data_IF_157812410801
#
_entry.id   IF_157812410801
#
_cell.length_a   1.000
_cell.length_b   1.000
_cell.length_c   1.000
_cell.angle_alpha   90.00
_cell.angle_beta   90.00
_cell.angle_gamma   90.00
#
_symmetry.space_group_name_H-M   'P 1'
#
loop_
_entity.id
_entity.type
_entity.pdbx_description
1 polymer ?
#
# COMPACT_ATOMS: atom_id res chain seq x y z
N UNK A 1 27.62 -18.40 -2.85
CA UNK A 1 27.63 -17.23 -4.31
C UNK A 1 26.21 -17.01 -3.65
N UNK A 2 26.09 -16.07 -2.60
CA UNK A 2 24.85 -15.73 -1.45
C UNK A 2 24.33 -14.53 -1.98
N UNK A 3 23.46 -14.47 -3.01
CA UNK A 3 22.61 -13.49 -3.29
C UNK A 3 22.29 -12.41 -2.13
N UNK A 4 22.93 -11.07 -1.90
CA UNK A 4 22.53 -10.23 -0.81
C UNK A 4 20.99 -9.84 -1.34
N UNK A 5 20.01 -10.08 -0.23
CA UNK A 5 18.98 -9.33 -0.08
C UNK A 5 18.83 -7.91 -1.10
N UNK A 6 19.83 -7.02 -1.10
CA UNK A 6 19.80 -5.93 -1.16
C UNK A 6 19.66 -5.71 -2.50
N UNK A 7 19.23 -6.25 -3.83
CA UNK A 7 18.91 -6.12 -4.88
C UNK A 7 17.20 -6.16 -4.73
N UNK A 8 16.80 -5.30 -3.91
CA UNK A 8 15.31 -5.17 -4.30
C UNK A 8 15.42 -3.73 -4.58
N UNK A 9 15.39 -3.58 -6.18
CA UNK A 9 15.56 -2.24 -6.69
C UNK A 9 14.47 -1.11 -6.21
N UNK A 10 14.31 -0.60 -5.68
CA UNK A 10 13.84 0.65 -5.11
C UNK A 10 12.25 0.13 -4.63
N UNK A 11 12.42 -0.76 -4.27
CA UNK A 11 10.59 -1.49 -3.41
C UNK A 11 10.39 -0.99 -2.17
N UNK A 12 9.47 -0.90 -1.85
CA UNK A 12 8.98 -0.69 -0.87
C UNK A 12 7.53 -1.86 0.06
N UNK A 13 7.32 -2.43 0.87
CA UNK A 13 6.68 -3.07 0.95
C UNK A 13 5.11 -2.48 1.69
N UNK A 14 3.94 -3.14 1.09
CA UNK A 14 2.88 -2.76 1.72
C UNK A 14 2.17 -3.90 1.92
N UNK A 15 1.26 -3.53 3.65
CA UNK A 15 0.48 -4.64 3.87
C UNK A 15 -0.89 -4.07 3.43
N UNK A 16 -2.45 -4.49 3.21
CA UNK A 16 -3.35 -4.83 3.03
C UNK A 16 -4.08 -6.06 3.32
N UNK A 17 -5.43 -5.64 2.89
CA UNK A 17 -6.94 -6.61 3.07
C UNK A 17 -7.58 -7.54 2.16
N UNK A 18 -7.70 -8.57 1.76
CA UNK A 18 -8.80 -9.23 0.97
C UNK A 18 -9.58 -8.83 1.47
N UNK A 19 -10.78 -8.13 0.64
CA UNK A 19 -12.06 -7.55 0.93
C UNK A 19 -12.80 -8.43 0.20
N UNK A 20 -14.48 -8.53 0.78
CA UNK A 20 -15.76 -9.15 0.24
C UNK A 20 -16.06 -8.81 -1.08
N UNK A 21 -17.25 -9.26 -1.58
CA UNK A 21 -17.43 -8.17 -2.80
C UNK A 21 -18.14 -7.47 -2.80
N UNK A 22 -18.88 -6.53 -1.69
CA UNK A 22 -19.10 -5.75 -1.19
C UNK A 22 -17.82 -4.61 -0.74
N UNK A 23 -17.14 -5.31 -1.16
CA UNK A 23 -16.16 -3.88 -0.36
C UNK A 23 -15.68 -3.60 0.91
N UNK A 24 -16.39 -4.59 2.28
CA UNK A 24 -16.37 -4.44 3.65
C UNK A 24 -15.58 -5.74 3.92
N UNK A 25 -14.74 -4.95 4.63
CA UNK A 25 -13.85 -6.03 5.65
C UNK A 25 -14.24 -7.18 6.04
N UNK A 26 -13.51 -8.10 5.73
CA UNK A 26 -13.67 -9.24 6.20
C UNK A 26 -13.28 -9.97 8.27
N UNK A 27 -13.95 -9.69 9.49
CA UNK A 27 -13.60 -10.24 10.36
C UNK A 27 -13.37 -11.51 10.52
N UNK A 28 -12.61 -11.93 11.19
CA UNK A 28 -12.28 -13.70 12.16
C UNK A 28 -13.61 -13.68 12.46
N UNK A 29 -14.33 -14.44 13.11
CA UNK A 29 -15.31 -15.00 13.88
C UNK A 29 -14.70 -14.81 15.78
N UNK A 30 -14.85 -13.87 16.97
CA UNK A 30 -13.84 -13.79 17.65
C UNK A 30 -12.65 -13.03 17.83
N UNK A 31 -12.47 -12.24 16.19
CA UNK A 31 -10.80 -11.11 16.13
C UNK A 31 -11.91 -9.98 16.05
N UNK A 32 -11.79 -8.79 17.20
CA UNK A 32 -11.76 -7.10 16.80
C UNK A 32 -11.21 -6.63 15.87
N UNK A 33 -10.28 -7.30 15.16
CA UNK A 33 -8.78 -6.73 14.27
C UNK A 33 -9.44 -7.15 12.83
N UNK A 34 -9.22 -5.96 12.03
CA UNK A 34 -9.15 -6.63 10.76
C UNK A 34 -7.57 -7.70 10.36
N UNK A 35 -7.89 -8.37 9.91
CA UNK A 35 -7.18 -9.29 9.29
C UNK A 35 -6.12 -9.19 7.87
N UNK A 36 -4.86 -8.48 8.08
CA UNK A 36 -4.11 -7.99 7.23
C UNK A 36 -3.63 -9.36 6.51
N UNK A 37 -4.19 -10.35 5.52
CA UNK A 37 -4.14 -11.36 4.50
C UNK A 37 -3.64 -10.35 2.95
N UNK A 38 -2.87 -9.55 2.63
CA UNK A 38 -2.33 -9.16 1.47
C UNK A 38 -0.97 -8.19 1.86
N UNK A 39 -0.01 -8.69 0.80
CA UNK A 39 1.32 -8.20 1.39
C UNK A 39 1.92 -8.33 0.14
N UNK A 40 2.42 -6.78 -0.49
CA UNK A 40 3.18 -6.57 -1.47
C UNK A 40 4.63 -6.12 -1.49
N UNK A 41 5.08 -6.06 -2.35
CA UNK A 41 7.05 -5.65 -2.51
C UNK A 41 6.49 -4.72 -3.85
N UNK A 42 6.20 -3.32 -4.08
CA UNK A 42 5.94 -2.51 -5.15
C UNK A 42 7.31 -1.52 -5.07
N UNK A 43 7.68 -1.50 -6.32
CA UNK A 43 8.21 0.04 -7.29
C UNK A 43 7.31 1.29 -7.06
N UNK A 44 8.21 2.20 -7.02
CA UNK A 44 7.06 3.46 -7.32
C UNK A 44 5.65 3.24 -8.29
N UNK A 45 6.42 3.14 -9.76
CA UNK A 45 5.91 2.54 -10.98
C UNK A 45 5.05 1.67 -10.74
N UNK A 46 5.07 0.88 -10.14
CA UNK A 46 4.11 -0.28 -10.02
C UNK A 46 3.22 0.23 -9.39
N UNK A 47 3.48 1.01 -8.36
CA UNK A 47 2.34 1.43 -6.82
C UNK A 47 1.35 2.52 -7.92
N UNK A 48 1.78 3.46 -8.57
CA UNK A 48 1.56 4.54 -9.40
C UNK A 48 0.68 4.06 -10.21
N UNK A 49 0.69 2.70 -11.08
CA UNK A 49 0.27 2.19 -11.86
C UNK A 49 -1.18 1.30 -11.56
N UNK A 50 -0.89 0.60 -10.00
CA UNK A 50 -1.93 0.26 -9.13
C UNK A 50 -3.06 1.37 -8.65
N UNK A 51 -2.50 2.65 -8.29
CA UNK A 51 -3.20 4.19 -7.81
C UNK A 51 -4.20 4.16 -9.05
N UNK A 52 -3.48 4.11 -10.33
CA UNK A 52 -4.38 4.98 -11.72
C UNK A 52 -5.19 3.85 -11.91
N UNK A 53 -5.52 2.65 -11.76
CA UNK A 53 -5.95 1.48 -12.01
C UNK A 53 -7.03 1.58 -11.01
N UNK A 54 -7.48 2.21 -9.54
CA UNK A 54 -7.64 1.71 -8.26
C UNK A 54 -9.24 2.19 -8.68
N UNK A 55 -10.54 1.48 -7.58
CA UNK A 55 -11.36 1.95 -7.91
C UNK A 55 -12.06 3.06 -7.01
N UNK A 56 -11.18 3.22 -6.27
CA UNK A 56 -11.46 4.05 -4.91
C UNK A 56 -10.14 4.30 -4.16
N UNK A 57 -9.63 5.35 -3.59
CA UNK A 57 -9.23 5.71 -2.52
C UNK A 57 -9.52 6.50 -1.69
N UNK A 58 -9.35 6.41 -0.52
CA UNK A 58 -9.55 6.84 1.07
C UNK A 58 -8.35 7.35 1.77
N UNK A 59 -8.53 8.78 1.75
CA UNK A 59 -7.83 9.39 3.30
C UNK A 59 -7.60 8.31 4.04
N UNK A 60 -6.88 8.30 4.96
CA UNK A 60 -6.43 8.26 6.20
C UNK A 60 -5.53 8.99 7.18
N UNK A 61 -5.62 9.10 8.64
CA UNK A 61 -4.90 10.06 9.35
C UNK A 61 -3.34 9.99 8.90
N UNK A 62 -2.98 9.06 9.09
CA UNK A 62 -1.11 8.81 8.46
C UNK A 62 -1.00 7.96 6.90
N UNK A 63 -1.63 7.91 6.04
CA UNK A 63 -1.63 7.35 4.79
C UNK A 63 -2.79 7.70 3.91
N UNK A 64 -3.08 6.43 3.35
CA UNK A 64 -4.21 6.49 2.37
C UNK A 64 -4.24 4.54 2.22
N UNK A 65 -5.63 4.18 2.27
CA UNK A 65 -5.84 3.41 1.64
C UNK A 65 -6.50 3.50 0.21
N UNK A 66 -5.80 2.20 -1.10
CA UNK A 66 -6.16 1.76 -2.16
C UNK A 66 -6.76 1.10 -1.85
N UNK A 67 -8.31 0.75 -3.09
CA UNK A 67 -9.11 0.25 -2.94
C UNK A 67 -9.32 -0.20 -4.65
N UNK A 68 -8.64 -1.86 -5.15
CA UNK A 68 -8.17 -2.39 -6.35
C UNK A 68 -9.12 -4.01 -6.66
N UNK A 69 -9.69 -4.13 -7.41
CA UNK A 69 -9.26 -5.49 -7.85
C UNK A 69 -8.30 -6.51 -9.05
N UNK A 70 -7.96 -7.69 -8.22
CA UNK A 70 -6.35 -8.23 -9.30
C UNK A 70 -6.72 -8.81 -10.08
N UNK A 71 -6.28 -8.66 -10.38
CA UNK A 71 -6.89 -10.01 -12.28
C UNK A 71 -7.06 -11.15 -11.86
N UNK A 72 -7.64 -11.80 -10.59
CA UNK A 72 -7.86 -13.05 -10.28
C UNK A 72 -9.70 -12.72 -9.62
N UNK A 73 -9.81 -11.34 -9.81
CA UNK A 73 -10.65 -10.81 -9.35
C UNK A 73 -11.33 -10.76 -8.16
N UNK A 74 -10.26 -10.76 -7.05
CA UNK A 74 -10.15 -10.60 -5.70
C UNK A 74 -10.06 -8.99 -5.13
N UNK A 75 -11.55 -8.32 -4.47
CA UNK A 75 -11.18 -7.35 -4.43
C UNK A 75 -10.15 -7.36 -2.89
N UNK A 76 -9.21 -5.88 -3.21
CA UNK A 76 -8.31 -5.70 -2.17
C UNK A 76 -8.71 -4.17 -1.71
N UNK A 77 -7.70 -4.10 -0.17
CA UNK A 77 -7.02 -2.41 -0.06
C UNK A 77 -5.89 -3.05 0.18
N UNK A 78 -5.28 -1.78 -0.25
CA UNK A 78 -3.63 -1.17 -0.03
C UNK A 78 -3.46 -0.26 1.16
N UNK A 79 -2.67 -0.56 1.72
CA UNK A 79 -2.27 0.91 2.98
C UNK A 79 -0.92 1.15 2.99
N UNK A 80 -1.22 2.52 2.02
CA UNK A 80 -0.01 3.34 1.52
C UNK A 80 0.42 4.54 2.58
N UNK A 81 1.84 3.72 3.40
CA UNK A 81 2.24 4.99 4.88
C UNK A 81 3.72 5.22 4.32
N UNK A 82 4.07 6.53 3.98
CA UNK A 82 5.47 6.70 4.08
C UNK A 82 6.46 7.67 5.26
N UNK A 83 5.53 8.11 5.99
CA UNK A 83 5.54 8.91 7.16
C UNK A 83 4.83 8.86 8.23
N UNK A 84 5.43 9.44 9.11
CA UNK A 84 4.72 9.40 10.66
C UNK A 84 4.37 10.84 11.37
N UNK A 85 3.25 11.32 10.14
CA UNK A 85 2.39 12.39 9.94
C UNK A 85 1.44 12.52 8.91
N UNK A 86 0.53 13.74 10.03
CA UNK A 86 -1.01 13.21 9.14
C UNK A 86 -1.27 13.62 7.90
N UNK A 87 -1.80 12.62 6.89
CA UNK A 87 -2.09 13.13 5.17
C UNK A 87 -2.69 14.70 5.16
N UNK A 88 -2.46 15.36 4.43
CA UNK A 88 -2.80 16.84 4.07
C UNK A 88 -4.47 16.69 3.38
N UNK A 89 -5.01 17.62 3.93
CA UNK A 89 -6.40 17.07 2.80
C UNK A 89 -6.52 17.63 1.22
N UNK A 90 -5.78 18.38 0.88
CA UNK A 90 -5.40 18.49 -0.54
C UNK A 90 -4.82 17.88 -1.61
N UNK A 91 -4.07 16.67 -1.28
CA UNK A 91 -2.95 15.88 -1.58
C UNK A 91 -4.02 14.71 -2.09
N UNK A 92 -2.86 14.35 -3.42
CA UNK A 92 -3.67 13.36 -3.91
C UNK A 92 -3.11 12.03 -3.84
N UNK A 93 -3.08 11.24 -3.86
CA UNK A 93 -2.58 9.29 -3.53
C UNK A 93 -0.82 9.80 -4.59
N UNK A 94 -1.02 9.75 -5.83
CA UNK A 94 -0.23 10.32 -6.76
C UNK A 94 0.43 11.19 -6.09
N UNK A 95 0.51 12.28 -5.95
CA UNK A 95 1.34 13.04 -5.38
C UNK A 95 2.11 12.97 -4.23
N UNK A 96 1.16 12.19 -3.28
CA UNK A 96 1.78 11.42 -1.81
C UNK A 96 2.74 10.69 -2.57
N UNK A 97 2.73 9.58 -3.00
CA UNK A 97 3.74 8.69 -3.64
C UNK A 97 4.59 9.25 -3.95
N UNK A 98 4.53 10.24 -4.94
CA UNK A 98 6.03 11.37 -6.18
C UNK A 98 6.56 11.74 -4.76
N UNK A 99 6.43 12.70 -3.60
CA UNK A 99 6.59 13.37 -2.65
C UNK A 99 7.69 12.26 -1.77
N UNK A 100 7.25 11.21 -1.27
CA UNK A 100 7.59 10.54 -0.08
C UNK A 100 8.31 8.91 -0.19
N UNK A 101 7.84 8.18 -1.63
CA UNK A 101 8.56 7.00 -1.49
C UNK A 101 10.22 7.07 -2.07
N UNK A 102 10.58 7.79 -3.09
CA UNK A 102 12.37 7.27 -2.98
C UNK A 102 12.68 8.19 -1.69
N UNK A 103 12.25 8.83 -0.90
CA UNK A 103 13.26 9.28 0.40
C UNK A 103 12.93 8.23 1.01
N UNK A 104 11.79 7.88 1.64
CA UNK A 104 12.10 5.91 2.67
C UNK A 104 12.83 4.95 1.73
N UNK A 105 12.80 5.00 0.50
CA UNK A 105 13.54 3.24 -0.43
C UNK A 105 15.27 4.65 0.13
N UNK A 106 15.43 5.05 0.11
CA UNK A 106 17.12 5.68 0.33
C UNK A 106 16.83 6.15 2.30
N UNK A 107 15.74 5.41 3.17
CA UNK A 107 15.97 5.77 4.51
C UNK A 107 16.59 3.85 4.60
N UNK A 108 15.41 3.55 3.78
CA UNK A 108 15.43 1.96 4.42
C UNK A 108 17.30 1.08 3.93
N UNK A 109 17.65 1.75 2.39
CA UNK A 109 18.95 1.00 1.65
C UNK A 109 19.99 1.62 2.94
N UNK A 110 20.11 2.81 3.79
CA UNK A 110 21.09 3.34 4.98
C UNK A 110 20.46 2.30 5.95
N UNK A 111 20.14 1.44 6.67
CA UNK A 111 19.74 0.97 7.17
C UNK A 111 20.95 -0.38 7.59
#
# INVERSE_FOLDING_TARGET
>A
MQLSLFESYGALEFNGTILKKDWSYEFKPGTKDIVINNHQLLTKEELLLLVSKSVKSRRAIYGYNIYYTDSNGVNKDLFIRFINETTKAKQSVSEFIEKHFDNLVEKEARR
#
